data_IF_682375546980
#
_entry.id   IF_682375546980
#
_cell.length_a   1.000
_cell.length_b   1.000
_cell.length_c   1.000
_cell.angle_alpha   90.00
_cell.angle_beta   90.00
_cell.angle_gamma   90.00
#
_symmetry.space_group_name_H-M   'P 1'
#
loop_
_entity.id
_entity.type
_entity.pdbx_description
1 polymer ?
#
# COMPACT_ATOMS: atom_id res chain seq x y z
N UNK A 1 8.66 13.76 2.17
CA UNK A 1 8.17 12.50 1.88
C UNK A 1 8.88 11.51 1.05
N UNK A 2 9.64 11.08 0.99
CA UNK A 2 10.16 9.87 -0.09
C UNK A 2 9.10 8.90 -1.17
N UNK A 3 9.27 9.41 -2.17
CA UNK A 3 7.83 8.77 -3.12
C UNK A 3 8.75 7.62 -3.73
N UNK A 4 8.52 6.81 -4.01
CA UNK A 4 8.87 5.87 -5.28
C UNK A 4 7.38 5.44 -6.29
N UNK A 5 8.05 5.94 -7.44
CA UNK A 5 6.50 5.05 -8.42
C UNK A 5 7.21 4.67 -9.34
N UNK A 6 7.08 3.35 -9.23
CA UNK A 6 7.23 1.88 -10.57
C UNK A 6 5.99 2.04 -11.80
N UNK A 7 7.07 2.44 -13.04
CA UNK A 7 6.20 2.13 -14.25
C UNK A 7 6.82 0.85 -14.72
N UNK A 8 6.29 -0.09 -14.55
CA UNK A 8 6.66 -1.31 -15.49
C UNK A 8 5.98 -0.94 -17.11
N UNK A 9 7.13 -0.29 -17.78
CA UNK A 9 7.29 -0.36 -19.22
C UNK A 9 6.44 -1.15 -20.18
N UNK A 10 7.15 -2.57 -19.90
CA UNK A 10 6.73 -4.04 -20.32
C UNK A 10 6.56 -4.86 -19.27
N UNK A 11 7.55 -5.21 -18.26
CA UNK A 11 7.22 -6.20 -17.13
C UNK A 11 7.72 -5.66 -15.65
N UNK A 12 7.33 -6.54 -14.97
CA UNK A 12 8.00 -6.48 -13.24
C UNK A 12 8.37 -7.59 -12.78
N UNK A 13 9.70 -7.49 -12.36
CA UNK A 13 10.22 -9.18 -12.03
C UNK A 13 10.82 -8.24 -10.68
N UNK A 14 11.46 -9.18 -9.56
CA UNK A 14 12.35 -9.01 -8.74
C UNK A 14 13.54 -8.35 -8.91
N UNK A 15 14.18 -9.17 -9.96
CA UNK A 15 15.57 -9.01 -10.78
C UNK A 15 15.75 -7.23 -11.30
N UNK A 16 14.56 -7.27 -11.95
CA UNK A 16 14.03 -5.82 -12.85
C UNK A 16 14.13 -4.72 -11.34
N UNK A 17 13.37 -4.81 -10.70
CA UNK A 17 13.49 -3.94 -9.66
C UNK A 17 15.00 -3.77 -9.18
N UNK A 18 15.77 -4.86 -8.68
CA UNK A 18 16.74 -4.44 -8.07
C UNK A 18 18.06 -3.81 -8.81
N UNK A 19 17.65 -4.28 -10.53
CA UNK A 19 18.50 -4.00 -11.16
C UNK A 19 17.72 -2.05 -11.72
N UNK A 20 16.76 -1.89 -11.64
CA UNK A 20 15.87 -0.28 -11.32
C UNK A 20 16.86 0.65 -10.18
N UNK A 21 16.88 -0.29 -9.02
CA UNK A 21 17.78 0.59 -7.62
C UNK A 21 18.95 0.81 -7.95
N UNK A 22 19.76 -0.29 -8.58
CA UNK A 22 21.32 0.01 -8.78
C UNK A 22 21.63 0.85 -10.14
N UNK A 23 20.90 1.32 -11.06
CA UNK A 23 20.64 2.15 -11.54
C UNK A 23 20.50 3.43 -11.20
N UNK A 24 19.14 3.54 -10.20
CA UNK A 24 19.19 4.87 -9.51
C UNK A 24 20.19 5.08 -8.45
N UNK A 25 21.22 4.15 -8.25
CA UNK A 25 22.53 5.13 -7.69
C UNK A 25 22.25 3.82 -5.94
N UNK A 26 21.41 2.71 -6.09
CA UNK A 26 21.93 1.85 -5.09
C UNK A 26 23.66 1.16 -5.45
N UNK A 27 24.33 1.48 -4.13
CA UNK A 27 25.75 0.42 -4.33
C UNK A 27 25.49 -0.77 -4.53
N UNK A 28 26.25 -1.60 -4.76
CA UNK A 28 25.99 -2.74 -5.26
C UNK A 28 26.59 -3.79 -3.92
N UNK A 29 27.94 -2.67 -3.50
CA UNK A 29 28.28 -3.01 -2.02
C UNK A 29 27.68 -3.08 -0.86
N UNK A 30 26.30 -2.72 -1.21
CA UNK A 30 25.12 -2.86 0.27
C UNK A 30 24.76 -4.20 0.03
N UNK A 31 24.53 -4.42 -1.33
CA UNK A 31 23.70 -5.77 -2.19
C UNK A 31 24.29 -7.08 -1.40
N UNK A 32 25.80 -6.73 -1.72
CA UNK A 32 27.00 -7.69 -1.45
C UNK A 32 27.56 -7.81 0.34
N UNK A 33 26.99 -6.51 0.83
CA UNK A 33 27.20 -6.55 2.63
C UNK A 33 26.06 -7.19 2.86
N UNK A 34 24.82 -7.31 2.86
CA UNK A 34 23.50 -7.98 2.82
C UNK A 34 23.80 -9.48 2.42
N UNK A 35 24.75 -10.05 1.48
CA UNK A 35 24.39 -11.22 1.21
C UNK A 35 25.55 -12.00 2.30
N UNK A 36 26.64 -11.29 2.54
CA UNK A 36 27.42 -11.79 3.36
C UNK A 36 27.05 -12.07 5.15
N UNK A 37 25.79 -11.44 5.19
CA UNK A 37 25.02 -11.81 6.33
C UNK A 37 24.00 -13.23 6.62
N UNK A 38 23.98 -13.82 5.21
CA UNK A 38 22.82 -14.89 4.96
C UNK A 38 23.44 -15.93 5.10
N UNK A 39 23.34 -16.43 6.00
CA UNK A 39 23.85 -17.85 6.68
C UNK A 39 24.01 -19.31 5.64
N UNK A 40 24.07 -18.65 4.10
CA UNK A 40 24.57 -19.83 3.40
C UNK A 40 24.84 -19.21 1.79
N UNK A 41 26.00 -19.26 1.37
CA UNK A 41 26.00 -18.88 0.40
C UNK A 41 25.10 -18.85 -0.41
N UNK A 42 24.84 -18.01 -1.06
CA UNK A 42 24.17 -17.26 -2.28
C UNK A 42 24.82 -17.25 -3.76
N UNK A 43 24.28 -17.59 -4.45
CA UNK A 43 24.91 -16.88 -5.84
C UNK A 43 25.13 -16.27 -6.33
N UNK A 44 26.52 -15.83 -6.98
CA UNK A 44 27.26 -14.28 -7.33
C UNK A 44 25.94 -13.40 -8.01
N UNK A 45 25.99 -12.28 -8.30
CA UNK A 45 24.95 -11.58 -8.93
C UNK A 45 25.74 -10.22 -8.94
N UNK A 46 25.72 -10.21 -10.64
CA UNK A 46 26.40 -9.24 -11.40
C UNK A 46 26.03 -8.35 -11.80
N UNK A 47 25.83 -6.78 -11.48
CA UNK A 47 24.98 -5.99 -12.25
C UNK A 47 25.44 -5.83 -14.07
N UNK A 48 25.09 -5.65 -15.13
CA UNK A 48 25.59 -5.72 -15.74
C UNK A 48 24.66 -4.42 -17.07
N UNK A 49 25.54 -3.43 -17.33
CA UNK A 49 24.62 -2.55 -18.38
C UNK A 49 24.13 -3.41 -19.84
N UNK A 50 22.72 -3.07 -19.77
CA UNK A 50 22.42 -3.96 -21.11
C UNK A 50 21.26 -2.78 -21.67
N UNK A 51 21.08 -2.72 -23.04
CA UNK A 51 20.33 -1.95 -23.89
C UNK A 51 19.05 -2.76 -24.40
N UNK A 52 17.81 -2.22 -23.68
CA UNK A 52 17.10 -3.10 -24.53
C UNK A 52 16.18 -1.73 -25.40
N UNK A 53 16.44 -1.80 -26.69
CA UNK A 53 16.25 -0.78 -27.95
C UNK A 53 16.48 0.42 -27.64
N UNK A 54 15.94 1.75 -27.43
CA UNK A 54 16.76 2.88 -26.77
C UNK A 54 17.30 2.96 -25.06
N UNK A 55 16.27 2.04 -24.69
CA UNK A 55 16.96 2.12 -23.15
C UNK A 55 18.45 1.30 -22.19
N UNK A 56 18.72 1.97 -21.78
CA UNK A 56 20.00 1.42 -21.17
C UNK A 56 19.36 1.13 -19.34
N UNK A 57 19.70 0.25 -19.28
CA UNK A 57 19.62 -0.22 -17.93
C UNK A 57 20.56 -1.00 -17.03
N UNK A 58 20.29 -1.72 -15.82
CA UNK A 58 21.00 -2.58 -15.21
C UNK A 58 20.13 -3.93 -15.22
N UNK A 59 20.54 -4.95 -16.02
CA UNK A 59 20.36 -6.49 -15.97
C UNK A 59 21.14 -7.14 -15.37
N UNK A 60 20.33 -8.39 -14.08
CA UNK A 60 21.45 -8.93 -13.04
C UNK A 60 21.47 -10.09 -13.99
N UNK A 61 22.88 -10.09 -13.97
CA UNK A 61 23.12 -11.57 -14.01
C UNK A 61 23.51 -12.19 -13.07
N UNK A 62 22.64 -13.13 -12.41
CA UNK A 62 22.14 -14.40 -11.15
C UNK A 62 23.32 -15.45 -11.79
N UNK A 63 24.38 -15.96 -11.05
CA UNK A 63 24.88 -17.63 -11.15
C UNK A 63 23.91 -18.33 -11.38
N UNK A 64 23.81 -19.46 -12.20
CA UNK A 64 22.78 -20.33 -12.02
C UNK A 64 23.33 -21.01 -10.58
N UNK A 65 22.04 -21.25 -10.04
CA UNK A 65 22.21 -22.08 -8.51
C UNK A 65 20.98 -23.34 -8.37
N UNK A 66 21.20 -24.53 -8.60
CA UNK A 66 20.15 -25.54 -7.85
C UNK A 66 19.32 -25.31 -6.53
N UNK A 67 20.22 -24.37 -5.85
CA UNK A 67 19.80 -24.01 -4.55
C UNK A 67 18.28 -24.09 -4.34
N UNK A 68 17.59 -25.16 -3.98
CA UNK A 68 16.05 -24.84 -3.41
C UNK A 68 15.87 -24.84 -2.21
N UNK A 69 15.07 -23.64 -1.23
CA UNK A 69 15.03 -24.06 0.69
C UNK A 69 13.26 -23.80 0.63
N UNK A 70 13.56 -24.80 1.53
CA UNK A 70 12.14 -25.14 2.26
C UNK A 70 11.29 -23.18 2.78
N UNK A 71 10.39 -23.54 2.94
CA UNK A 71 9.49 -22.42 3.59
C UNK A 71 10.13 -22.06 4.83
N UNK A 72 10.03 -23.01 5.69
CA UNK A 72 10.54 -22.80 6.74
C UNK A 72 12.21 -22.22 6.85
N UNK A 73 13.43 -22.79 5.93
CA UNK A 73 14.49 -22.17 5.94
C UNK A 73 15.06 -20.67 5.79
N UNK A 74 13.45 -20.41 4.38
CA UNK A 74 13.60 -18.74 3.94
C UNK A 74 12.99 -17.75 5.18
N UNK A 75 11.86 -18.78 6.26
CA UNK A 75 11.48 -17.85 7.17
C UNK A 75 12.49 -17.76 8.03
N UNK A 76 13.58 -18.83 8.16
CA UNK A 76 14.51 -18.74 9.27
C UNK A 76 15.76 -17.82 9.00
N UNK A 77 16.02 -17.85 7.94
CA UNK A 77 17.19 -17.18 7.40
C UNK A 77 16.81 -15.68 7.53
N UNK A 78 15.26 -15.02 7.02
CA UNK A 78 14.96 -14.11 7.17
C UNK A 78 14.58 -13.47 8.51
N UNK A 79 14.70 -14.51 9.13
CA UNK A 79 14.34 -13.41 10.77
C UNK A 79 15.46 -13.48 11.57
N UNK A 80 16.79 -14.41 11.10
CA UNK A 80 17.98 -14.14 11.67
C UNK A 80 18.84 -13.51 11.54
N UNK A 81 18.80 -12.73 10.17
CA UNK A 81 19.42 -11.89 10.04
C UNK A 81 19.57 -10.75 10.25
N UNK A 82 21.04 -10.23 10.48
CA UNK A 82 21.08 -8.95 11.30
C UNK A 82 21.32 -7.92 10.58
N UNK A 83 20.03 -7.73 10.08
CA UNK A 83 19.81 -6.18 9.46
C UNK A 83 18.50 -5.37 10.24
N UNK A 84 18.52 -4.04 9.65
CA UNK A 84 17.25 -3.70 10.00
C UNK A 84 16.05 -4.16 10.30
N UNK A 85 15.13 -3.98 11.28
CA UNK A 85 13.72 -4.35 11.37
C UNK A 85 12.86 -4.24 9.99
N UNK A 86 13.04 -3.29 9.53
CA UNK A 86 12.11 -2.45 8.50
C UNK A 86 12.42 -3.73 6.78
N UNK A 87 13.88 -4.49 6.75
CA UNK A 87 14.02 -5.40 5.76
C UNK A 87 13.46 -6.46 6.07
N UNK A 88 13.47 -7.07 7.02
CA UNK A 88 12.95 -8.38 7.65
C UNK A 88 11.32 -8.81 7.87
N UNK A 89 10.87 -7.38 8.08
CA UNK A 89 9.42 -6.95 8.06
C UNK A 89 8.92 -7.34 6.57
N UNK A 90 9.81 -6.33 5.96
CA UNK A 90 9.12 -6.20 4.61
C UNK A 90 9.09 -7.45 3.85
N UNK A 91 10.39 -8.16 3.52
CA UNK A 91 10.70 -9.75 3.45
C UNK A 91 9.92 -10.91 3.87
N UNK A 92 9.63 -10.68 5.22
CA UNK A 92 8.80 -11.95 5.62
C UNK A 92 6.77 -11.14 5.25
N UNK A 93 6.72 -10.32 5.50
CA UNK A 93 5.45 -9.72 4.64
C UNK A 93 5.35 -10.15 3.21
N UNK A 94 6.16 -10.01 2.23
CA UNK A 94 6.51 -10.47 0.97
C UNK A 94 6.21 -11.71 0.88
N UNK A 95 7.21 -12.58 1.52
CA UNK A 95 7.30 -14.26 1.26
C UNK A 95 5.80 -14.91 1.93
N UNK A 96 5.07 -14.01 2.66
CA UNK A 96 3.73 -14.56 3.40
C UNK A 96 2.49 -13.87 2.46
N UNK A 97 2.61 -12.90 1.47
CA UNK A 97 1.78 -12.65 0.21
C UNK A 97 1.86 -14.12 -0.58
N UNK A 98 3.45 -14.12 -0.77
CA UNK A 98 3.50 -15.60 -1.90
C UNK A 98 2.86 -16.67 -1.50
N UNK A 99 2.61 -17.17 0.01
CA UNK A 99 2.42 -18.20 0.50
C UNK A 99 1.30 -18.48 0.16
N UNK A 100 0.85 -17.42 1.17
CA UNK A 100 -0.79 -17.45 0.87
C UNK A 100 -1.74 -17.64 -0.71
N UNK A 101 -0.60 -16.82 -1.49
CA UNK A 101 -1.20 -17.57 -2.90
C UNK A 101 -1.07 -18.48 -3.06
N UNK A 102 -0.02 -19.05 -2.91
CA UNK A 102 0.53 -20.32 -3.39
C UNK A 102 -1.10 -21.85 -2.72
N UNK A 103 -0.71 -21.22 -1.46
CA UNK A 103 -1.76 -22.33 -0.52
C UNK A 103 -3.45 -22.36 -1.16
N UNK A 104 -3.53 -20.82 -1.25
CA UNK A 104 -5.30 -20.67 -2.54
C UNK A 104 -4.99 -21.23 -3.63
N UNK A 105 -3.82 -21.33 -4.28
CA UNK A 105 -3.73 -21.89 -6.30
C UNK A 105 -3.86 -23.42 -6.13
N UNK A 106 -3.03 -23.83 -4.96
CA UNK A 106 -3.15 -25.42 -4.51
C UNK A 106 -4.18 -26.03 -3.70
N UNK A 107 -4.95 -25.17 -3.38
CA UNK A 107 -5.81 -25.85 -2.11
C UNK A 107 -5.39 -26.56 -0.93
N UNK A 108 -4.14 -26.39 -0.73
CA UNK A 108 -3.69 -27.20 0.34
C UNK A 108 -2.77 -26.16 1.51
N UNK A 109 -2.91 -26.62 2.66
CA UNK A 109 -1.76 -26.16 3.97
C UNK A 109 -0.74 -25.68 3.69
N UNK A 110 -0.52 -23.93 4.32
CA UNK A 110 1.08 -23.63 4.44
C UNK A 110 2.25 -24.86 4.94
N UNK A 111 2.03 -25.48 5.71
CA UNK A 111 2.97 -26.32 6.10
C UNK A 111 2.99 -27.68 4.98
N UNK A 112 2.14 -27.53 4.11
CA UNK A 112 2.20 -28.80 3.08
C UNK A 112 2.55 -28.68 1.47
N UNK A 113 3.09 -26.62 1.70
CA UNK A 113 3.93 -26.19 0.29
C UNK A 113 4.72 -26.69 -0.06
N UNK A 114 4.88 -26.88 -1.41
CA UNK A 114 6.31 -27.08 -1.77
C UNK A 114 6.12 -26.17 -3.41
N UNK A 115 7.42 -25.16 -2.79
CA UNK A 115 6.99 -23.45 -3.67
C UNK A 115 7.30 -23.46 -4.80
N UNK A 116 8.18 -25.02 -5.26
CA UNK A 116 7.91 -25.39 -6.60
C UNK A 116 9.14 -24.53 -7.54
N UNK A 117 8.91 -23.63 -8.78
CA UNK A 117 9.78 -22.61 -9.07
C UNK A 117 10.28 -21.50 -8.15
N UNK A 118 9.39 -21.39 -7.00
CA UNK A 118 9.10 -20.09 -6.00
C UNK A 118 10.52 -20.39 -4.94
N UNK A 119 10.52 -22.11 -4.54
CA UNK A 119 11.85 -22.56 -3.92
C UNK A 119 13.23 -22.23 -3.89
N UNK A 120 13.35 -21.66 -5.29
CA UNK A 120 14.87 -21.40 -5.64
C UNK A 120 15.21 -19.86 -4.64
N UNK A 121 16.34 -20.30 -4.62
CA UNK A 121 16.68 -18.93 -3.95
C UNK A 121 16.79 -17.93 -4.44
N UNK A 122 16.79 -17.88 -5.83
CA UNK A 122 16.72 -16.35 -6.37
C UNK A 122 15.26 -15.65 -5.64
N UNK A 123 14.00 -16.29 -5.04
CA UNK A 123 12.84 -15.77 -4.54
C UNK A 123 13.58 -14.90 -3.60
N UNK A 124 14.29 -15.92 -2.36
CA UNK A 124 14.75 -14.68 -1.14
C UNK A 124 15.59 -13.59 -1.71
N UNK A 125 16.28 -13.73 -2.67
CA UNK A 125 16.97 -12.76 -2.83
C UNK A 125 16.61 -11.32 -3.30
N UNK A 126 15.25 -11.61 -4.08
CA UNK A 126 14.38 -10.58 -4.98
C UNK A 126 13.97 -10.15 -3.21
N UNK A 127 12.85 -10.43 -2.76
CA UNK A 127 12.65 -10.37 -0.97
C UNK A 127 13.54 -9.39 -0.73
N UNK A 128 14.82 -9.72 0.04
CA UNK A 128 15.38 -9.29 0.75
C UNK A 128 16.55 -8.05 0.08
N UNK A 129 16.63 -8.14 -1.31
CA UNK A 129 17.49 -6.84 -2.24
C UNK A 129 16.04 -5.79 -2.36
N UNK A 130 15.09 -5.78 -2.40
CA UNK A 130 14.24 -5.24 -2.87
C UNK A 130 13.48 -4.98 -1.28
N UNK A 131 13.43 -5.32 0.00
CA UNK A 131 13.93 -4.79 0.84
C UNK A 131 14.96 -3.83 1.19
N UNK A 132 16.01 -4.19 1.12
CA UNK A 132 17.32 -3.60 1.20
C UNK A 132 17.06 -2.21 0.24
N UNK A 133 16.98 -2.44 -0.95
CA UNK A 133 16.65 -0.66 -2.11
C UNK A 133 15.76 0.54 -1.13
N UNK A 134 14.55 -0.65 -0.92
CA UNK A 134 13.64 0.65 -0.46
C UNK A 134 13.82 0.90 0.96
N UNK A 135 14.63 0.60 1.66
CA UNK A 135 15.31 0.66 3.22
C UNK A 135 16.25 2.16 3.20
N UNK A 136 17.31 1.76 1.74
CA UNK A 136 18.48 2.85 1.71
C UNK A 136 18.05 4.13 1.01
N UNK A 137 16.89 4.26 -0.16
CA UNK A 137 16.37 5.03 -0.35
C UNK A 137 15.14 6.16 0.74
N UNK A 138 15.18 5.51 1.56
CA UNK A 138 14.24 5.72 3.04
C UNK A 138 12.61 6.19 2.20
N UNK A 139 12.41 5.25 1.32
CA UNK A 139 10.99 5.30 0.88
C UNK A 139 10.03 5.19 1.76
N UNK A 140 8.89 6.28 1.90
CA UNK A 140 8.07 6.22 2.46
C UNK A 140 6.52 5.65 1.75
N UNK A 141 6.72 5.64 0.66
CA UNK A 141 5.35 5.51 -0.25
C UNK A 141 5.20 5.18 -1.93
N UNK A 142 5.22 4.28 -1.75
CA UNK A 142 5.14 3.65 -3.38
C UNK A 142 3.88 3.49 -4.20
N UNK A 143 3.98 4.16 -5.45
CA UNK A 143 2.85 4.28 -6.19
C UNK A 143 3.11 3.31 -7.50
N UNK A 144 1.93 2.86 -8.35
CA UNK A 144 2.58 1.45 -9.43
C UNK A 144 1.85 1.87 -10.39
N UNK A 145 2.25 2.57 -12.05
CA UNK A 145 1.31 2.50 -13.23
C UNK A 145 0.59 1.10 -13.25
N UNK A 146 -0.39 1.36 -14.38
CA UNK A 146 -1.10 -0.22 -14.88
C UNK A 146 0.08 -1.31 -15.01
N UNK A 147 -0.18 -2.74 -14.55
CA UNK A 147 0.89 -3.85 -14.74
C UNK A 147 0.33 -4.38 -15.75
N UNK A 148 1.86 -4.69 -16.63
CA UNK A 148 1.57 -5.55 -17.99
C UNK A 148 1.59 -6.98 -17.38
N UNK A 149 0.28 -7.57 -18.30
CA UNK A 149 0.61 -9.25 -18.27
C UNK A 149 0.65 -9.41 -19.49
N UNK A 150 1.03 -10.55 -19.63
CA UNK A 150 1.12 -11.49 -20.93
C UNK A 150 -0.68 -12.08 -21.38
N UNK A 151 -0.34 -12.64 -22.36
CA UNK A 151 -1.61 -13.80 -22.75
C UNK A 151 -1.25 -15.23 -23.29
N UNK A 152 -2.13 -16.02 -23.07
CA UNK A 152 -2.06 -17.67 -23.89
C UNK A 152 -1.49 -18.21 -22.81
N UNK A 153 -0.28 -18.94 -22.99
CA UNK A 153 0.20 -19.96 -22.16
C UNK A 153 1.87 -19.71 -22.04
N UNK A 154 2.31 -20.65 -20.90
CA UNK A 154 3.86 -20.60 -20.59
C UNK A 154 4.02 -21.67 -20.06
N UNK A 155 5.15 -21.89 -20.24
CA UNK A 155 6.13 -23.59 -19.79
C UNK A 155 6.43 -23.43 -18.64
N UNK A 156 5.96 -24.15 -17.25
CA UNK A 156 6.88 -24.13 -16.71
C UNK A 156 7.24 -25.35 -15.53
N UNK A 157 7.72 -25.72 -14.10
CA UNK A 157 7.30 -26.67 -13.72
C UNK A 157 6.51 -27.69 -13.85
N UNK A 158 4.96 -26.64 -13.69
CA UNK A 158 3.43 -27.57 -13.10
C UNK A 158 3.03 -27.79 -15.12
N UNK A 159 4.32 -27.53 -15.98
CA UNK A 159 3.61 -28.15 -17.41
C UNK A 159 2.88 -26.91 -17.91
N UNK A 160 2.35 -26.75 -18.95
CA UNK A 160 1.23 -25.80 -19.83
C UNK A 160 0.54 -25.15 -18.72
N UNK A 161 0.87 -23.98 -17.98
CA UNK A 161 -0.35 -22.79 -17.52
C UNK A 161 -0.53 -21.72 -18.34
N UNK A 162 -2.16 -21.33 -17.80
CA UNK A 162 -2.13 -20.15 -18.02
C UNK A 162 -1.39 -18.78 -18.08
N UNK A 163 -1.01 -17.70 -18.76
CA UNK A 163 -0.28 -16.76 -18.32
C UNK A 163 -1.13 -15.25 -18.39
N UNK A 164 -1.44 -14.60 -17.72
CA UNK A 164 -0.12 -14.93 -16.43
C UNK A 164 -0.40 -15.99 -15.48
N UNK A 165 0.48 -16.30 -14.70
CA UNK A 165 0.31 -17.73 -13.90
C UNK A 165 -0.67 -17.87 -13.06
N UNK A 166 -1.75 -18.40 -12.64
CA UNK A 166 -2.52 -18.21 -11.50
C UNK A 166 -2.36 -17.58 -9.95
N UNK A 167 -0.82 -17.90 -10.01
CA UNK A 167 -0.01 -17.18 -8.68
C UNK A 167 -0.50 -15.56 -8.76
N UNK A 168 0.25 -15.23 -9.35
CA UNK A 168 0.12 -13.94 -9.81
C UNK A 168 -1.11 -13.04 -10.05
N UNK A 169 -1.90 -13.78 -10.39
CA UNK A 169 -3.14 -13.41 -10.73
C UNK A 169 -3.82 -12.99 -9.51
N UNK A 170 -3.94 -14.21 -8.42
CA UNK A 170 -4.23 -14.17 -7.32
C UNK A 170 -3.69 -13.05 -6.24
N UNK A 171 -1.95 -12.66 -6.44
CA UNK A 171 -1.27 -11.63 -5.87
C UNK A 171 -2.04 -10.14 -6.25
N UNK A 172 -2.27 -10.03 -8.17
CA UNK A 172 -2.88 -9.12 -8.37
C UNK A 172 -4.10 -8.29 -8.11
N UNK A 173 -4.78 -9.24 -7.30
CA UNK A 173 -6.26 -9.31 -7.30
C UNK A 173 -6.98 -7.79 -6.69
N UNK A 174 -7.51 -6.87 -7.51
CA UNK A 174 -7.86 -5.50 -7.16
C UNK A 174 -7.13 -4.51 -7.25
N UNK A 175 -6.09 -5.34 -8.29
CA UNK A 175 -4.88 -4.47 -9.05
C UNK A 175 -5.24 -3.70 -10.50
N UNK A 176 -4.63 -2.78 -11.05
CA UNK A 176 -4.91 -2.33 -12.71
C UNK A 176 -4.26 -3.48 -13.20
N UNK A 177 -4.28 -4.02 -13.99
CA UNK A 177 -3.51 -4.40 -15.08
C UNK A 177 -3.94 -4.46 -16.58
N UNK A 178 -2.69 -4.44 -17.36
CA UNK A 178 -3.09 -4.33 -18.85
C UNK A 178 -2.44 -5.42 -19.93
N UNK A 179 -3.03 -6.20 -20.52
CA UNK A 179 -2.75 -7.63 -20.90
C UNK A 179 -2.19 -7.10 -22.51
N UNK A 180 -0.87 -7.41 -22.78
CA UNK A 180 -0.60 -7.63 -24.23
C UNK A 180 -0.21 -8.55 -24.84
N UNK A 181 -0.69 -8.92 -25.91
CA UNK A 181 -0.51 -10.20 -27.14
C UNK A 181 0.42 -10.86 -27.12
N UNK A 182 1.02 -11.18 -26.03
CA UNK A 182 2.57 -11.81 -25.72
C UNK A 182 2.38 -13.04 -24.69
N UNK A 183 3.11 -14.21 -25.32
CA UNK A 183 3.29 -15.54 -24.44
C UNK A 183 4.14 -15.42 -23.79
N UNK A 184 4.73 -14.44 -23.27
CA UNK A 184 5.89 -13.94 -22.07
C UNK A 184 5.01 -13.66 -20.32
N UNK A 185 6.05 -14.45 -19.77
CA UNK A 185 5.65 -14.02 -18.22
C UNK A 185 6.06 -12.45 -18.28
N UNK A 186 5.42 -11.41 -18.50
CA UNK A 186 5.42 -10.06 -17.90
C UNK A 186 5.70 -9.51 -16.82
N UNK A 187 4.89 -10.64 -15.96
CA UNK A 187 4.75 -9.88 -14.64
C UNK A 187 5.18 -11.17 -13.96
N UNK A 188 6.08 -11.97 -12.45
CA UNK A 188 6.75 -12.77 -12.23
C UNK A 188 5.79 -12.56 -10.82
N UNK A 189 5.51 -13.73 -10.35
CA UNK A 189 5.19 -13.56 -9.04
C UNK A 189 5.38 -12.90 -8.06
N UNK A 190 7.32 -12.77 -7.71
CA UNK A 190 7.70 -11.68 -7.23
C UNK A 190 8.00 -10.38 -7.63
N UNK A 191 7.44 -9.83 -8.37
CA UNK A 191 7.36 -8.77 -9.21
C UNK A 191 6.01 -8.35 -8.91
N UNK A 192 4.74 -9.04 -8.70
CA UNK A 192 3.44 -8.65 -8.38
C UNK A 192 3.52 -8.47 -6.40
N UNK A 193 3.96 -9.37 -5.96
CA UNK A 193 4.35 -9.55 -4.73
C UNK A 193 5.04 -8.01 -4.23
N UNK A 194 6.00 -7.48 -4.67
CA UNK A 194 6.20 -6.11 -4.56
C UNK A 194 5.46 -5.25 -4.74
N UNK A 195 4.40 -5.55 -5.68
CA UNK A 195 3.21 -4.45 -6.17
C UNK A 195 2.40 -4.63 -4.96
N UNK A 196 1.93 -5.74 -4.54
CA UNK A 196 0.84 -5.87 -3.37
C UNK A 196 1.47 -5.57 -2.31
N UNK A 197 2.70 -5.81 -1.87
CA UNK A 197 3.30 -5.29 -0.50
C UNK A 197 3.56 -3.65 -0.18
N UNK A 198 3.79 -2.88 -1.27
CA UNK A 198 4.37 -1.68 -1.07
C UNK A 198 3.36 -0.44 -1.66
N UNK A 199 2.52 -1.02 -2.35
CA UNK A 199 1.87 -0.07 -3.37
C UNK A 199 -0.08 -0.12 -2.38
N UNK A 200 0.10 0.87 -1.76
CA UNK A 200 -1.56 0.70 -0.98
C UNK A 200 -2.15 1.68 -1.89
N UNK A 201 -1.84 2.76 -2.48
CA UNK A 201 -2.86 3.70 -3.00
C UNK A 201 -2.91 2.83 -4.40
N UNK A 202 -4.33 2.49 -5.17
CA UNK A 202 -4.20 1.48 -6.28
C UNK A 202 -4.10 2.53 -7.26
N UNK A 203 -4.44 3.57 -7.14
CA UNK A 203 -5.84 4.66 -8.24
C UNK A 203 -4.99 6.11 -8.40
N UNK A 204 -3.77 6.80 -7.62
CA UNK A 204 -3.41 7.87 -8.24
C UNK A 204 -1.97 8.18 -7.96
N UNK A 205 -1.68 8.87 -8.96
CA UNK A 205 -0.17 9.00 -9.18
C UNK A 205 -0.11 10.51 -8.37
N UNK A 206 0.67 10.87 -7.60
CA UNK A 206 0.75 11.92 -7.23
C UNK A 206 1.49 12.72 -7.73
N UNK A 207 1.67 14.27 -7.31
CA UNK A 207 2.67 15.14 -7.91
C UNK A 207 3.92 14.66 -6.99
N UNK A 208 5.14 14.66 -7.46
CA UNK A 208 6.15 14.73 -6.95
C UNK A 208 6.68 15.11 -7.73
N UNK A 209 8.57 15.81 -7.22
CA UNK A 209 9.40 16.25 -7.69
C UNK A 209 10.75 15.41 -8.30
N UNK A 210 10.65 14.80 -9.34
CA UNK A 210 11.69 13.31 -9.47
C UNK A 210 13.29 13.98 -9.18
N UNK A 211 13.76 13.02 -8.36
CA UNK A 211 15.60 13.31 -8.09
C UNK A 211 15.97 12.47 -8.59
N UNK A 212 15.66 10.67 -8.64
CA UNK A 212 16.46 10.08 -9.61
C UNK A 212 15.47 9.09 -10.07
N UNK A 213 16.25 8.45 -11.59
CA UNK A 213 15.39 7.44 -12.44
C UNK A 213 16.27 6.32 -12.20
N UNK A 214 15.62 5.43 -12.46
CA UNK A 214 16.15 3.89 -12.47
C UNK A 214 15.76 3.26 -13.42
N UNK A 215 16.72 2.29 -14.36
CA UNK A 215 16.06 1.20 -14.91
C UNK A 215 16.69 0.07 -14.76
N UNK A 216 15.28 -1.11 -14.59
CA UNK A 216 15.74 -2.06 -14.76
C UNK A 216 15.75 -2.89 -16.01
N UNK A 217 16.47 -3.78 -16.44
CA UNK A 217 16.00 -4.67 -17.84
C UNK A 217 16.10 -6.14 -17.64
N UNK A 218 15.15 -7.01 -17.92
CA UNK A 218 15.31 -8.23 -18.15
C UNK A 218 15.23 -8.49 -19.56
N UNK A 219 15.03 -10.30 -19.82
CA UNK A 219 16.23 -10.65 -20.53
C UNK A 219 15.44 -11.13 -22.05
N UNK A 220 14.05 -10.74 -22.04
CA UNK A 220 13.35 -10.90 -23.02
C UNK A 220 13.65 -10.01 -24.73
N UNK A 221 13.50 -10.83 -25.72
CA UNK A 221 13.87 -9.57 -27.11
C UNK A 221 12.60 -9.71 -27.35
N UNK A 222 11.86 -8.45 -27.48
CA UNK A 222 10.50 -8.35 -27.73
C UNK A 222 10.47 -6.66 -28.72
N UNK A 223 9.23 -6.39 -29.72
CA UNK A 223 9.04 -5.37 -30.00
C UNK A 223 9.47 -4.03 -28.84
N UNK A 224 8.90 -4.40 -27.95
CA UNK A 224 8.63 -3.41 -26.84
C UNK A 224 10.07 -3.49 -25.73
N UNK A 225 10.52 -2.52 -25.31
CA UNK A 225 11.68 -2.90 -24.03
C UNK A 225 11.07 -3.44 -23.15
N UNK A 226 11.67 -4.63 -22.39
CA UNK A 226 11.74 -5.86 -22.00
C UNK A 226 12.04 -4.49 -20.51
N UNK A 227 11.53 -3.82 -20.08
CA UNK A 227 12.29 -2.99 -19.04
C UNK A 227 11.40 -2.43 -17.72
N UNK A 228 11.53 -2.30 -16.86
CA UNK A 228 10.60 -1.46 -15.93
C UNK A 228 11.19 -0.05 -15.74
N UNK A 229 11.28 0.74 -14.80
CA UNK A 229 11.66 2.21 -14.75
C UNK A 229 10.98 2.24 -14.05
N UNK A 230 11.88 3.08 -12.73
CA UNK A 230 11.56 3.67 -11.44
C UNK A 230 12.10 5.11 -11.36
N UNK A 231 10.90 5.69 -10.62
CA UNK A 231 11.12 7.62 -10.56
C UNK A 231 11.40 7.39 -8.55
N UNK A 232 11.94 8.16 -8.61
CA UNK A 232 12.27 8.27 -6.87
C UNK A 232 12.84 9.68 -6.57
N UNK A 233 11.25 10.00 -5.96
CA UNK A 233 11.58 11.60 -5.61
C UNK A 233 10.93 12.13 -4.41
N UNK A 234 11.02 13.60 -3.99
CA UNK A 234 10.17 14.02 -2.49
C UNK A 234 9.09 14.62 -3.17
N UNK A 235 8.17 14.61 -2.39
CA UNK A 235 6.63 15.32 -2.34
C UNK A 235 6.72 16.43 -1.22
N UNK A 236 6.86 17.53 -2.00
CA UNK A 236 7.10 18.47 -0.95
C UNK A 236 5.66 19.63 -0.28
N UNK A 237 4.75 18.63 -0.40
CA UNK A 237 3.30 18.73 0.27
C UNK A 237 3.25 18.30 1.53
N UNK A 238 2.83 19.12 2.28
CA UNK A 238 2.95 18.59 3.79
C UNK A 238 1.30 17.79 4.11
N UNK A 239 0.73 17.59 2.54
CA UNK A 239 -0.56 17.04 2.88
C UNK A 239 -0.18 16.01 2.12
N UNK A 240 -1.57 15.11 2.96
CA UNK A 240 -1.42 13.72 2.10
C UNK A 240 -2.88 14.06 0.87
N UNK A 241 -2.91 13.91 -0.55
CA UNK A 241 -3.83 13.90 -1.30
C UNK A 241 -4.37 12.43 -1.24
N UNK A 242 -6.06 12.74 -1.05
CA UNK A 242 -6.74 11.48 -0.75
C UNK A 242 -7.70 12.12 -1.75
N UNK A 243 -8.38 10.82 -2.75
CA UNK A 243 -9.23 10.79 -3.51
C UNK A 243 -10.47 10.56 -2.94
N UNK A 244 -11.89 11.04 -2.56
CA UNK A 244 -12.86 10.60 -1.82
C UNK A 244 -13.81 10.87 -2.47
N UNK A 245 -14.76 10.02 -2.08
CA UNK A 245 -16.65 10.58 -2.90
C UNK A 245 -17.30 11.55 -2.07
N UNK A 246 -18.33 11.99 -2.55
CA UNK A 246 -18.94 12.37 -1.89
C UNK A 246 -20.49 11.87 -2.22
N UNK A 247 -21.23 11.45 -1.68
CA UNK A 247 -22.87 11.19 -1.74
C UNK A 247 -23.43 12.01 -0.65
N UNK A 248 -24.57 11.98 -2.02
CA UNK A 248 -25.17 13.56 -1.95
C UNK A 248 -26.77 13.04 -2.00
N UNK A 249 -27.75 13.13 -1.14
CA UNK A 249 -29.40 12.72 -1.34
C UNK A 249 -30.03 13.48 -0.60
N UNK A 250 -31.34 14.05 -1.08
CA UNK A 250 -32.00 15.27 -0.44
C UNK A 250 -33.33 14.66 -0.47
N UNK A 251 -33.95 14.52 0.95
CA UNK A 251 -34.68 13.83 1.49
C UNK A 251 -35.75 14.62 2.18
N UNK A 252 -37.21 14.79 1.58
CA UNK A 252 -38.45 15.36 1.94
C UNK A 252 -39.51 14.33 2.27
N UNK A 253 -39.24 13.01 2.58
CA UNK A 253 -40.33 12.11 3.10
C UNK A 253 -40.36 11.47 4.08
N UNK A 254 -39.02 11.42 4.53
CA UNK A 254 -37.99 10.56 5.58
C UNK A 254 -38.74 11.23 7.45
N UNK A 255 -39.01 10.12 7.75
CA UNK A 255 -38.71 10.53 9.54
C UNK A 255 -37.74 11.57 10.40
N UNK A 256 -37.72 12.69 10.23
CA UNK A 256 -36.61 13.31 10.86
C UNK A 256 -35.51 12.66 12.16
N UNK A 257 -36.64 11.94 12.79
CA UNK A 257 -35.89 11.07 14.48
C UNK A 257 -35.07 10.26 13.58
N UNK A 258 -35.50 9.59 12.61
CA UNK A 258 -34.35 8.23 12.21
C UNK A 258 -32.96 8.70 11.27
N UNK A 259 -32.41 10.12 11.29
CA UNK A 259 -31.73 10.49 10.21
C UNK A 259 -30.27 10.19 10.85
N UNK A 260 -30.73 10.66 12.79
CA UNK A 260 -29.55 10.35 13.56
C UNK A 260 -29.17 9.44 13.41
N UNK A 261 -29.90 8.58 13.83
CA UNK A 261 -29.61 6.69 13.93
C UNK A 261 -29.14 6.36 12.27
N UNK A 262 -29.34 6.71 10.88
CA UNK A 262 -29.04 6.27 10.26
C UNK A 262 -27.67 7.18 9.71
N UNK A 263 -27.38 8.34 9.94
CA UNK A 263 -26.13 9.22 10.30
C UNK A 263 -25.00 7.76 10.60
N UNK A 264 -25.15 7.64 12.06
CA UNK A 264 -24.39 6.48 12.93
C UNK A 264 -24.10 5.36 12.20
N UNK A 265 -25.15 4.71 12.13
CA UNK A 265 -25.28 3.38 11.16
C UNK A 265 -23.56 3.63 10.07
N UNK A 266 -24.10 4.36 9.07
CA UNK A 266 -23.06 4.94 7.95
C UNK A 266 -22.04 5.24 8.75
N UNK A 267 -21.69 6.20 9.81
CA UNK A 267 -20.55 6.09 10.27
C UNK A 267 -19.49 4.67 10.76
N UNK A 268 -19.92 3.84 11.42
CA UNK A 268 -20.05 2.72 12.06
C UNK A 268 -19.48 2.01 10.74
N UNK A 269 -19.99 1.76 9.70
CA UNK A 269 -19.71 1.03 8.42
C UNK A 269 -18.39 1.51 7.80
N UNK A 270 -17.85 2.58 8.37
CA UNK A 270 -16.54 3.50 7.69
C UNK A 270 -16.82 4.60 6.73
N UNK A 271 -17.78 5.49 6.40
CA UNK A 271 -17.82 6.34 5.98
C UNK A 271 -16.81 7.56 6.96
N UNK A 272 -16.14 8.38 6.16
CA UNK A 272 -14.86 9.49 6.63
C UNK A 272 -15.77 10.28 7.31
N UNK A 273 -16.57 10.97 6.93
CA UNK A 273 -18.39 11.78 7.38
C UNK A 273 -18.90 11.57 7.38
N UNK A 274 -20.43 12.33 7.88
CA UNK A 274 -21.91 11.99 7.70
C UNK A 274 -22.37 13.53 8.11
N UNK A 275 -22.68 14.12 7.35
CA UNK A 275 -23.25 15.69 7.93
C UNK A 275 -24.64 15.39 7.11
N UNK A 276 -25.28 16.34 7.73
CA UNK A 276 -27.09 15.96 7.66
C UNK A 276 -27.25 17.75 7.88
N UNK A 277 -27.91 18.09 6.86
CA UNK A 277 -28.46 19.66 6.95
C UNK A 277 -30.11 20.30 6.49
N UNK A 278 -30.94 21.29 7.22
CA UNK A 278 -32.04 21.35 6.80
C UNK A 278 -31.42 22.04 4.73
N UNK A 279 -32.76 21.98 4.09
CA UNK A 279 -32.87 22.63 2.56
C UNK A 279 -34.20 22.35 2.52
N UNK A 280 -34.25 23.57 1.44
CA UNK A 280 -35.66 23.92 0.85
C UNK A 280 -35.70 23.14 -0.54
N UNK A 281 -37.19 22.14 -0.73
CA UNK A 281 -36.96 21.68 -2.00
C UNK A 281 -38.25 21.67 -3.01
N UNK A 282 -38.32 21.40 -4.00
CA UNK A 282 -39.25 21.77 -5.09
C UNK A 282 -40.41 21.95 -4.12
N UNK A 283 -41.51 23.15 -4.67
CA UNK A 283 -43.04 23.54 -4.33
C UNK A 283 -42.97 23.77 -2.64
N UNK A 284 -41.61 24.04 -2.37
CA UNK A 284 -41.15 24.74 -0.99
C UNK A 284 -41.76 24.14 0.07
N UNK A 285 -40.93 22.29 -0.01
CA UNK A 285 -40.95 21.67 1.22
C UNK A 285 -39.72 21.45 1.65
N UNK A 286 -40.02 21.45 2.98
CA UNK A 286 -38.40 21.13 3.82
C UNK A 286 -38.14 19.52 3.47
N UNK A 287 -36.57 20.15 3.55
CA UNK A 287 -36.47 18.42 3.58
C UNK A 287 -35.12 18.21 4.52
N UNK A 288 -34.28 17.48 4.56
CA UNK A 288 -32.68 17.17 4.73
C UNK A 288 -31.78 16.63 3.57
N UNK A 289 -30.93 17.22 3.70
CA UNK A 289 -29.30 16.63 2.67
C UNK A 289 -28.64 16.23 3.42
N UNK A 290 -28.82 14.87 3.31
CA UNK A 290 -27.68 13.46 3.61
C UNK A 290 -26.28 13.64 2.86
N UNK A 291 -24.95 14.37 3.16
CA UNK A 291 -23.97 13.85 2.80
C UNK A 291 -22.90 13.23 3.45
N UNK A 292 -22.38 12.34 2.56
CA UNK A 292 -21.52 11.20 3.35
C UNK A 292 -20.42 11.34 2.09
N UNK A 293 -19.36 11.29 3.11
CA UNK A 293 -18.07 11.43 2.38
C UNK A 293 -17.43 10.04 3.11
N UNK A 294 -16.85 9.48 1.41
CA UNK A 294 -16.59 7.76 1.72
C UNK A 294 -15.37 7.45 0.46
N UNK A 295 -14.51 6.82 1.37
CA UNK A 295 -13.14 6.21 0.10
C UNK A 295 -13.55 5.47 -0.64
N UNK A 296 -13.04 5.27 -1.79
CA UNK A 296 -13.05 4.77 -3.22
C UNK A 296 -13.27 2.72 -2.67
N UNK A 297 -12.82 2.18 -1.78
CA UNK A 297 -12.88 1.16 -1.57
C UNK A 297 -14.01 0.51 -0.62
N UNK A 298 -14.67 1.97 -0.06
CA UNK A 298 -16.04 1.89 0.43
C UNK A 298 -17.66 2.27 -0.45
N UNK A 299 -17.22 2.82 -1.42
CA UNK A 299 -18.32 3.76 -1.96
C UNK A 299 -19.71 2.66 -2.01
N UNK A 300 -19.30 1.44 -3.15
CA UNK A 300 -20.72 0.54 -3.07
C UNK A 300 -21.51 -0.08 -2.38
N UNK A 301 -20.71 -0.12 -0.97
CA UNK A 301 -21.04 -0.31 -0.07
C UNK A 301 -21.81 0.50 1.18
N UNK A 302 -21.76 1.69 0.59
CA UNK A 302 -22.33 3.13 1.56
C UNK A 302 -23.14 3.56 0.52
N UNK A 303 -23.13 3.23 -0.69
CA UNK A 303 -24.53 3.67 -1.54
C UNK A 303 -25.48 2.63 -1.71
N UNK A 304 -25.18 1.32 -1.29
CA UNK A 304 -26.40 0.37 -1.15
C UNK A 304 -27.05 0.60 0.26
N UNK A 305 -26.83 0.72 1.44
CA UNK A 305 -26.63 1.30 3.03
C UNK A 305 -27.34 2.62 2.77
N UNK A 306 -27.01 3.82 1.80
CA UNK A 306 -28.11 4.37 2.12
C UNK A 306 -29.56 4.32 1.41
N UNK A 307 -29.70 3.42 -0.01
CA UNK A 307 -30.75 2.98 -0.45
C UNK A 307 -31.17 2.44 0.66
N UNK A 308 -31.11 1.28 1.66
CA UNK A 308 -31.53 0.58 2.13
C UNK A 308 -32.27 1.74 3.92
N UNK A 309 -31.32 2.12 4.23
CA UNK A 309 -31.72 2.96 5.20
C UNK A 309 -32.85 4.52 5.17
N UNK A 310 -32.84 4.70 3.67
CA UNK A 310 -33.77 5.88 3.52
C UNK A 310 -34.87 6.09 2.38
N UNK A 311 -35.33 7.17 2.49
CA UNK A 311 -36.69 6.90 1.49
C UNK A 311 -35.92 7.40 -0.20
N UNK A 312 -34.96 7.58 -0.50
CA UNK A 312 -34.40 8.11 -1.35
C UNK A 312 -34.28 7.15 -2.88
N UNK A 313 -35.33 7.28 -3.85
CA UNK A 313 -34.80 7.16 -5.02
C UNK A 313 -33.20 7.08 -5.89
N UNK A 314 -32.44 8.04 -5.47
CA UNK A 314 -31.73 8.44 -6.11
C UNK A 314 -30.52 9.45 -5.13
N UNK A 315 -29.31 9.16 -5.18
CA UNK A 315 -27.98 10.48 -5.26
C UNK A 315 -27.21 10.44 -6.13
N UNK A 316 -26.48 11.68 -6.05
CA UNK A 316 -25.63 12.61 -6.49
C UNK A 316 -24.10 11.98 -5.75
N UNK A 317 -23.27 11.50 -7.35
CA UNK A 317 -21.69 11.10 -6.26
C UNK A 317 -20.93 12.29 -7.29
N UNK A 318 -19.91 12.38 -6.22
CA UNK A 318 -19.21 13.74 -6.92
C UNK A 318 -17.71 12.88 -6.09
N UNK A 319 -16.56 13.26 -7.05
CA UNK A 319 -15.36 12.80 -7.06
C UNK A 319 -14.50 13.57 -6.21
N UNK A 320 -13.92 14.27 -5.51
CA UNK A 320 -13.45 14.96 -4.28
C UNK A 320 -12.02 15.14 -4.23
N UNK A 321 -10.78 15.53 -4.35
CA UNK A 321 -9.24 15.72 -3.72
C UNK A 321 -9.68 16.22 -2.60
N UNK A 322 -9.06 15.65 -1.66
CA UNK A 322 -9.13 16.10 0.06
C UNK A 322 -7.38 15.99 0.36
N UNK A 323 -7.27 17.10 0.80
CA UNK A 323 -5.91 17.08 1.39
C UNK A 323 -5.80 16.85 3.04
N UNK A 324 -5.27 16.08 3.69
CA UNK A 324 -5.29 15.89 5.06
C UNK A 324 -3.58 15.68 5.41
N UNK A 325 -3.58 16.31 6.97
CA UNK A 325 -2.40 16.34 7.53
C UNK A 325 -1.79 14.57 7.47
N UNK A 326 -0.71 14.59 7.68
CA UNK A 326 -0.20 13.18 8.02
C UNK A 326 -0.41 13.28 9.81
N UNK A 327 -1.15 11.72 10.34
CA UNK A 327 -2.03 11.92 11.66
C UNK A 327 -1.54 10.44 12.22
N UNK A 328 -1.45 11.00 13.71
CA UNK A 328 -0.34 9.87 14.54
C UNK A 328 -1.23 9.92 15.37
N UNK A 329 -2.03 8.61 16.20
CA UNK A 329 -2.57 8.43 17.22
C UNK A 329 -1.25 8.11 18.33
N UNK A 330 -1.59 8.85 19.54
CA UNK A 330 -0.77 8.71 20.52
C UNK A 330 -1.04 8.34 21.82
N UNK A 331 -1.15 7.80 22.66
CA UNK A 331 -1.23 7.42 23.75
C UNK A 331 -0.33 8.39 25.07
N UNK A 332 -0.67 9.57 25.41
CA UNK A 332 0.12 10.36 26.46
C UNK A 332 0.17 10.03 27.91
N UNK A 333 0.34 9.71 28.98
CA UNK A 333 0.06 9.67 30.27
C UNK A 333 0.07 11.18 31.10
N UNK A 334 -1.02 10.97 31.88
CA UNK A 334 -2.05 12.58 32.80
C UNK A 334 -1.69 12.33 33.81
N UNK A 335 -1.99 13.35 34.30
CA UNK A 335 -2.43 13.00 36.27
C UNK A 335 -3.85 12.41 36.21
N UNK A 336 -4.67 12.30 35.17
CA UNK A 336 -5.95 11.69 34.59
C UNK A 336 -5.78 10.24 34.39
N UNK A 337 -4.36 9.68 33.78
CA UNK A 337 -4.04 8.68 33.33
C UNK A 337 -3.54 8.66 31.71
N UNK A 338 -3.63 7.28 31.48
CA UNK A 338 -3.58 7.57 29.61
C UNK A 338 -4.63 7.97 29.17
N UNK A 339 -4.33 9.24 28.26
CA UNK A 339 -5.03 10.04 26.75
C UNK A 339 -4.89 9.90 25.72
N UNK A 340 -5.51 9.43 24.82
CA UNK A 340 -5.17 9.09 23.35
C UNK A 340 -5.31 11.19 22.91
N UNK A 341 -4.33 10.55 22.03
CA UNK A 341 -4.00 12.22 21.09
C UNK A 341 -4.28 11.75 20.11
N UNK A 342 -4.23 12.98 19.00
CA UNK A 342 -4.15 12.50 17.62
C UNK A 342 -2.97 13.78 17.63
N UNK A 343 -1.71 13.53 16.67
CA UNK A 343 -1.15 14.62 16.39
C UNK A 343 -1.03 15.06 14.46
N UNK A 344 -0.82 15.98 14.38
CA UNK A 344 -1.23 16.38 13.14
C UNK A 344 0.09 17.11 12.82
N UNK A 345 1.18 16.24 11.65
CA UNK A 345 2.16 16.48 11.42
C UNK A 345 2.98 17.59 9.82
N UNK A 346 3.40 18.51 10.42
CA UNK A 346 4.04 19.32 8.88
C UNK A 346 5.01 18.02 7.86
N UNK A 347 5.18 18.64 7.26
CA UNK A 347 6.11 18.22 5.77
C UNK A 347 7.42 17.51 6.53
N UNK A 348 8.24 18.25 7.53
CA UNK A 348 9.30 17.96 8.62
C UNK A 348 9.40 17.29 9.60
N UNK A 349 7.86 16.75 9.89
CA UNK A 349 7.50 15.66 10.75
C UNK A 349 7.28 16.21 11.64
N UNK A 350 7.20 17.67 12.40
CA UNK A 350 7.15 18.42 13.21
C UNK A 350 5.77 18.77 13.85
N UNK A 351 4.98 18.24 15.11
CA UNK A 351 3.61 18.63 15.08
C UNK A 351 3.02 20.13 15.38
N UNK A 352 2.44 19.76 14.13
CA UNK A 352 1.41 21.50 13.67
C UNK A 352 -0.08 21.45 14.80
N UNK A 353 -0.78 20.52 14.91
CA UNK A 353 -2.14 19.77 15.53
C UNK A 353 -1.60 19.10 16.57
N UNK A 354 -2.20 19.13 17.96
CA UNK A 354 -2.78 18.27 18.55
C UNK A 354 -4.31 18.27 19.12
N UNK A 355 -4.94 17.00 18.99
CA UNK A 355 -5.95 17.13 19.52
C UNK A 355 -6.46 15.69 20.69
N UNK A 356 -7.26 16.03 21.60
CA UNK A 356 -7.23 15.24 22.63
C UNK A 356 -8.77 14.57 22.26
N UNK A 357 -8.83 13.04 21.93
CA UNK A 357 -10.13 13.03 22.15
C UNK A 357 -11.30 12.90 22.68
N UNK A 358 -12.26 13.47 22.98
CA UNK A 358 -13.19 13.85 23.51
C UNK A 358 -14.22 12.56 24.31
N UNK A 359 -14.16 11.29 23.70
CA UNK A 359 -14.53 10.47 24.76
C UNK A 359 -13.59 9.76 26.14
N UNK A 360 -12.38 10.38 25.61
CA UNK A 360 -11.25 9.81 27.44
C UNK A 360 -11.57 11.26 27.82
N UNK A 361 -11.91 12.47 27.60
CA UNK A 361 -12.32 13.82 28.67
C UNK A 361 -13.56 13.81 29.19
N UNK A 362 -14.80 13.14 28.58
CA UNK A 362 -15.71 12.93 28.69
C UNK A 362 -16.12 11.60 29.69
N UNK A 363 -15.03 10.72 29.60
CA UNK A 363 -15.17 9.61 30.61
C UNK A 363 -14.53 10.24 31.61
N UNK A 364 -13.50 10.85 31.77
CA UNK A 364 -12.67 11.03 33.04
C UNK A 364 -13.33 12.36 33.73
N UNK A 365 -14.50 13.05 33.37
CA UNK A 365 -14.99 14.08 33.62
C UNK A 365 -16.09 13.58 34.49
N UNK A 366 -17.05 12.77 33.48
CA UNK A 366 -18.37 11.66 34.10
C UNK A 366 -17.69 11.25 35.33
N UNK A 367 -16.64 9.93 35.47
CA UNK A 367 -16.10 9.00 36.40
C UNK A 367 -16.06 10.24 37.78
N UNK A 368 -15.21 11.56 37.92
CA UNK A 368 -14.89 12.52 38.47
C UNK A 368 -15.54 13.07 39.18
N UNK A 369 -17.08 13.80 38.18
CA UNK A 369 -17.68 14.81 38.69
C UNK A 369 -17.54 16.09 38.52
N UNK A 370 -16.40 16.34 37.41
CA UNK A 370 -15.79 17.34 36.81
C UNK A 370 -16.43 18.14 35.55
N UNK A 371 -16.22 19.19 35.64
CA UNK A 371 -16.37 20.33 34.37
C UNK A 371 -15.70 19.54 33.43
N UNK A 372 -16.34 19.25 32.07
CA UNK A 372 -15.60 18.71 30.85
C UNK A 372 -14.10 19.73 30.55
N UNK A 373 -14.47 21.34 30.87
CA UNK A 373 -13.53 21.98 30.36
C UNK A 373 -12.28 22.10 31.18
N UNK A 374 -12.94 21.75 32.83
CA UNK A 374 -11.47 21.64 33.38
C UNK A 374 -10.58 20.63 33.27
N UNK A 375 -11.23 19.39 32.65
CA UNK A 375 -10.78 17.82 32.65
C UNK A 375 -9.87 18.29 31.17
N UNK A 376 -10.39 19.07 30.16
CA UNK A 376 -9.71 19.27 29.02
C UNK A 376 -8.41 20.17 28.95
N UNK A 377 -8.94 21.62 29.58
CA UNK A 377 -7.51 22.56 30.06
C UNK A 377 -6.39 22.08 30.92
N UNK A 378 -6.55 20.95 31.84
CA UNK A 378 -5.30 20.29 32.87
C UNK A 378 -4.82 19.52 31.32
N UNK A 379 -5.20 18.69 30.87
CA UNK A 379 -4.76 17.84 30.03
C UNK A 379 -4.22 18.86 28.83
N UNK A 380 -4.13 19.54 28.25
CA UNK A 380 -3.75 20.40 27.57
C UNK A 380 -2.53 21.35 28.07
N UNK A 381 -2.69 21.71 29.30
CA UNK A 381 -1.30 22.34 29.80
C UNK A 381 -0.49 21.22 30.08
N UNK A 382 -0.53 19.85 30.72
CA UNK A 382 0.57 18.87 30.90
C UNK A 382 0.50 18.67 29.95
N UNK A 383 0.50 18.50 27.95
CA UNK A 383 0.84 17.62 27.24
C UNK A 383 1.48 18.89 26.44
N UNK A 384 1.03 20.48 26.84
CA UNK A 384 2.35 21.12 26.17
C UNK A 384 3.53 21.19 26.91
N UNK A 385 3.29 21.07 28.47
CA UNK A 385 4.89 20.80 29.17
C UNK A 385 5.68 19.82 28.90
N UNK A 386 5.45 18.81 28.11
CA UNK A 386 5.77 17.50 28.04
C UNK A 386 6.42 17.46 26.34
N UNK A 387 6.29 18.40 25.72
CA UNK A 387 6.83 19.09 24.23
C UNK A 387 8.17 19.65 24.71
#
# INVERSE_FOLDING_TARGET
MKILHIDPIFGISGDMMIGAFASAGLPFEEINALFKKVPLRLPAITPVRQAQGIIEGIHLNIEESDLHLTVAEMEKIIRGLDVGARIKDDAMAMLNIILNAESKIHGIGRDELHLHELSHVDTLIDLLCVAKGMDYFEIDRVYCGPIPCGRGTIKTAHGIIPNPPPVTLEILSGYNIVFYDESLELTTPTGATIVRHYVKDKNTSPSFTVEKIGYGVGNYKTIRPDALRIFIGASEVPFYDEQVWVIESDLDDMEMEYIGAVADRIRSEGALDVLYFPVYMKKGRPGIRLSVTVSPDKLERIIEMVFQETTTFGMRLKKEDRRVLKREKKVVDTSYGPIRVKNGYDAEGRPIKTHIEFEDIKKIADEKGLPYRMVLETIRSEIATKK
#
